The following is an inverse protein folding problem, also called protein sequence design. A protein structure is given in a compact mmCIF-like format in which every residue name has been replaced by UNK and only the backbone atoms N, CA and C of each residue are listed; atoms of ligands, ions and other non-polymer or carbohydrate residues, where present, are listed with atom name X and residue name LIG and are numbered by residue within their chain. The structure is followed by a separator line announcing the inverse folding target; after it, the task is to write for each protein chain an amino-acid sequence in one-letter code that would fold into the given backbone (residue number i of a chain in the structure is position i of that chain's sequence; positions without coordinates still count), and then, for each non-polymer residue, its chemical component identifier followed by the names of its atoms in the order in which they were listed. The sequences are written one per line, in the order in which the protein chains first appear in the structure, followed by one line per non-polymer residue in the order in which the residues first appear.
data_IF_676598840554
#
_entry.id   IF_676598840554
#
_cell.length_a   1.000
_cell.length_b   1.000
_cell.length_c   1.000
_cell.angle_alpha   90.00
_cell.angle_beta   90.00
_cell.angle_gamma   90.00
#
_symmetry.space_group_name_H-M   'P 1'
#
loop_
_entity.id
_entity.type
_entity.pdbx_description
1 polymer ?
#
# COMPACT_ATOMS: atom_id res chain seq x y z
N UNK A 1 -7.51 -28.86 8.39
CA UNK A 1 -7.50 -27.10 8.30
C UNK A 1 -8.00 -26.82 10.16
N UNK A 2 -6.34 -26.32 10.48
CA UNK A 2 -7.31 -26.16 11.94
C UNK A 2 -7.39 -24.79 12.08
N UNK A 3 -8.95 -25.12 12.72
CA UNK A 3 -9.08 -23.57 13.23
C UNK A 3 -8.81 -22.89 14.65
N UNK A 4 -7.85 -21.80 14.06
CA UNK A 4 -6.90 -21.19 15.10
C UNK A 4 -7.94 -21.11 16.37
N UNK A 5 -7.23 -21.59 17.19
CA UNK A 5 -8.24 -20.51 18.41
C UNK A 5 -7.69 -19.78 18.61
N UNK A 6 -8.76 -18.69 19.41
CA UNK A 6 -8.87 -17.12 19.67
C UNK A 6 -7.81 -16.61 20.59
N UNK A 7 -7.09 -17.46 21.41
CA UNK A 7 -5.80 -17.20 21.83
C UNK A 7 -4.91 -17.04 20.65
N UNK A 8 -4.52 -18.09 19.92
CA UNK A 8 -3.23 -17.50 18.91
C UNK A 8 -3.26 -16.29 17.83
N UNK A 9 -4.79 -16.50 17.58
CA UNK A 9 -5.06 -14.95 16.70
C UNK A 9 -4.63 -13.62 17.38
N UNK A 10 -5.29 -13.42 18.85
CA UNK A 10 -5.10 -12.27 19.63
C UNK A 10 -3.50 -12.29 19.62
N UNK A 11 -2.84 -13.44 20.43
CA UNK A 11 -1.40 -12.96 20.75
C UNK A 11 -0.43 -12.53 19.28
N UNK A 12 -1.16 -12.90 18.43
CA UNK A 12 -0.53 -12.50 16.69
C UNK A 12 -0.73 -10.80 16.80
N UNK A 13 -2.13 -10.33 16.81
CA UNK A 13 -1.97 -9.17 17.25
C UNK A 13 -1.78 -8.44 18.19
N UNK A 14 -0.88 -8.64 19.29
CA UNK A 14 -0.29 -8.40 19.89
C UNK A 14 1.00 -7.90 19.95
N UNK A 15 1.58 -8.70 19.31
CA UNK A 15 2.62 -8.89 18.53
C UNK A 15 2.92 -7.64 17.39
N UNK A 16 1.84 -7.92 16.37
CA UNK A 16 2.15 -7.02 15.69
C UNK A 16 1.87 -5.73 15.88
N UNK A 17 1.58 -5.45 16.41
CA UNK A 17 0.81 -3.95 17.62
C UNK A 17 2.03 -3.53 18.05
N UNK A 18 3.28 -4.14 19.07
CA UNK A 18 4.48 -4.39 19.62
C UNK A 18 5.19 -4.02 18.70
N UNK A 19 6.11 -4.74 17.36
CA UNK A 19 6.64 -4.66 16.33
C UNK A 19 6.03 -2.88 15.48
N UNK A 20 4.92 -2.49 15.40
CA UNK A 20 4.36 -1.41 14.67
C UNK A 20 4.83 0.00 15.85
N UNK A 21 4.65 -0.34 16.86
CA UNK A 21 5.14 0.77 17.62
C UNK A 21 6.76 1.25 18.19
N UNK A 22 7.77 0.05 17.73
CA UNK A 22 8.95 -0.43 18.01
C UNK A 22 9.96 -0.42 16.84
N UNK A 23 9.55 -0.34 16.29
CA UNK A 23 10.05 -0.81 14.94
C UNK A 23 10.32 0.98 14.43
N UNK A 24 11.54 1.31 13.86
CA UNK A 24 11.51 2.49 13.46
C UNK A 24 11.40 2.88 12.10
N UNK A 25 11.44 1.57 10.96
CA UNK A 25 11.42 1.88 9.73
C UNK A 25 9.69 1.23 9.14
N UNK A 26 9.82 1.62 8.35
CA UNK A 26 8.52 0.90 7.33
C UNK A 26 8.89 -0.66 7.10
N UNK A 27 10.08 -1.09 6.66
CA UNK A 27 10.39 -2.05 6.90
C UNK A 27 10.73 -3.42 8.12
N UNK A 28 11.22 -2.50 9.12
CA UNK A 28 11.40 -3.68 9.88
C UNK A 28 9.78 -3.52 10.73
N UNK A 29 8.99 -2.79 10.13
CA UNK A 29 7.20 -3.14 10.60
C UNK A 29 6.49 -3.79 9.90
N UNK A 30 7.07 -4.20 8.58
CA UNK A 30 6.81 -4.82 7.61
C UNK A 30 7.14 -6.12 7.77
N UNK A 31 8.64 -6.51 7.81
CA UNK A 31 9.12 -7.71 7.81
C UNK A 31 8.88 -8.37 8.84
N UNK A 32 8.38 -7.60 10.47
CA UNK A 32 8.51 -8.00 11.58
C UNK A 32 6.67 -8.58 11.45
N UNK A 33 5.68 -7.79 10.80
CA UNK A 33 4.32 -8.72 10.56
C UNK A 33 4.18 -9.64 9.68
N UNK A 34 5.48 -9.91 8.76
CA UNK A 34 5.30 -10.59 7.80
C UNK A 34 5.87 -12.17 8.43
N UNK A 35 7.05 -12.07 9.48
CA UNK A 35 7.27 -13.26 10.33
C UNK A 35 6.49 -14.01 11.28
N UNK A 36 5.27 -12.80 11.81
CA UNK A 36 3.77 -13.19 12.54
C UNK A 36 2.96 -14.15 11.75
N UNK A 37 2.74 -13.03 10.19
CA UNK A 37 2.17 -13.92 9.76
C UNK A 37 2.32 -14.82 9.07
N UNK A 38 3.27 -15.49 8.87
CA UNK A 38 3.67 -16.68 7.99
C UNK A 38 3.46 -18.14 8.58
N UNK A 39 3.42 -17.97 9.98
CA UNK A 39 2.87 -19.10 11.28
C UNK A 39 1.81 -19.14 10.85
N UNK A 40 0.46 -18.34 10.27
CA UNK A 40 -0.48 -18.48 9.69
C UNK A 40 -1.06 -18.30 8.52
N UNK A 41 -0.47 -18.03 7.64
CA UNK A 41 -1.27 -18.02 6.68
C UNK A 41 0.32 -18.21 5.38
N UNK A 42 -0.64 -19.50 4.89
CA UNK A 42 0.46 -20.19 3.41
C UNK A 42 0.97 -19.73 2.38
N UNK A 43 1.80 -18.43 2.19
CA UNK A 43 1.99 -17.36 1.15
C UNK A 43 3.63 -17.63 0.72
N UNK A 44 3.72 -17.46 -0.37
CA UNK A 44 5.04 -17.27 -0.77
C UNK A 44 6.20 -16.35 -0.72
N UNK A 45 5.22 -15.00 -1.40
CA UNK A 45 5.77 -13.96 -1.20
C UNK A 45 4.65 -13.11 -1.08
N UNK A 46 4.83 -11.97 -0.26
CA UNK A 46 4.31 -10.50 0.46
C UNK A 46 4.78 -9.70 -0.10
N UNK A 47 3.99 -8.24 -0.40
CA UNK A 47 4.49 -6.95 -1.01
C UNK A 47 3.64 -5.95 0.14
N UNK A 48 4.47 -5.18 0.16
CA UNK A 48 3.87 -3.38 0.95
C UNK A 48 4.18 -2.52 -0.49
N UNK A 49 2.46 -2.05 -0.80
CA UNK A 49 3.07 -1.05 -1.67
C UNK A 49 1.98 0.18 -1.00
N UNK A 50 2.16 1.56 -0.94
CA UNK A 50 2.01 2.84 -0.32
C UNK A 50 1.62 3.61 -1.89
N UNK A 51 0.71 4.33 -1.86
CA UNK A 51 0.06 5.55 -2.67
C UNK A 51 1.44 6.55 -2.71
N UNK A 52 1.95 6.81 -4.03
CA UNK A 52 2.92 7.51 -4.55
C UNK A 52 1.85 9.18 -5.15
N UNK A 53 1.46 9.14 -4.79
CA UNK A 53 0.66 11.08 -5.42
C UNK A 53 1.64 11.53 -6.32
N UNK A 54 3.17 11.41 -6.20
CA UNK A 54 3.62 12.17 -7.77
C UNK A 54 3.66 11.62 -8.82
N UNK A 55 3.47 10.09 -8.87
CA UNK A 55 3.26 9.30 -10.43
C UNK A 55 1.50 8.89 -10.35
N UNK A 56 0.54 9.03 -9.44
CA UNK A 56 -0.41 8.51 -9.14
C UNK A 56 -0.58 7.14 -9.29
N UNK A 57 0.51 6.50 -8.39
CA UNK A 57 0.52 5.45 -8.33
C UNK A 57 0.92 4.46 -6.96
N UNK A 58 0.72 3.02 -6.92
CA UNK A 58 1.00 2.14 -5.83
C UNK A 58 2.59 2.23 -5.97
N UNK A 59 3.33 2.75 -5.27
CA UNK A 59 5.07 2.10 -5.06
C UNK A 59 4.94 0.73 -4.14
N UNK A 60 5.38 0.00 -4.84
CA UNK A 60 6.14 -1.37 -3.98
C UNK A 60 7.14 -0.56 -3.36
N UNK A 61 6.81 -0.89 -1.97
CA UNK A 61 7.90 -0.18 -1.07
C UNK A 61 9.17 -1.40 -0.44
N UNK A 62 8.43 -2.66 0.00
CA UNK A 62 9.29 -3.76 0.39
C UNK A 62 8.28 -4.81 0.03
N UNK A 63 9.37 -6.01 -0.46
CA UNK A 63 9.07 -7.64 -0.58
C UNK A 63 9.50 -8.40 0.64
N UNK A 64 8.55 -9.43 0.58
CA UNK A 64 9.43 -10.71 1.97
C UNK A 64 8.93 -11.94 1.32
N UNK A 65 9.99 -12.73 1.43
CA UNK A 65 9.82 -13.91 0.64
C UNK A 65 10.20 -13.85 -0.45
N UNK A 66 10.07 -15.39 -1.81
CA UNK A 66 10.74 -15.55 -2.57
C UNK A 66 10.16 -14.08 -4.02
N UNK A 67 11.46 -13.57 -4.32
CA UNK A 67 10.80 -12.44 -5.24
C UNK A 67 12.29 -12.34 -6.11
N UNK A 68 12.75 -12.93 -6.70
CA UNK A 68 14.53 -12.97 -7.04
C UNK A 68 13.98 -12.56 -8.58
N UNK A 69 14.94 -11.93 -9.73
CA UNK A 69 14.12 -11.99 -10.79
C UNK A 69 13.03 -11.60 -11.08
N UNK A 70 12.14 -10.77 -10.44
CA UNK A 70 10.65 -10.88 -10.55
C UNK A 70 10.62 -9.18 -11.42
N UNK A 71 9.52 -8.95 -11.97
CA UNK A 71 9.40 -7.44 -12.98
C UNK A 71 8.62 -6.77 -11.75
N UNK A 72 8.00 -7.01 -10.76
CA UNK A 72 7.71 -6.36 -9.40
C UNK A 72 8.64 -6.15 -8.25
N UNK A 73 9.45 -5.59 -8.46
CA UNK A 73 11.03 -5.11 -7.65
C UNK A 73 10.57 -4.25 -6.78
N UNK A 74 11.22 -3.43 -5.66
CA UNK A 74 11.09 -2.48 -5.05
C UNK A 74 11.41 -1.10 -5.57
N UNK A 75 10.56 -0.11 -5.55
CA UNK A 75 10.51 0.76 -6.41
C UNK A 75 9.53 0.81 -7.67
N UNK A 76 8.99 -0.38 -7.95
CA UNK A 76 8.21 -0.73 -9.20
C UNK A 76 6.85 0.02 -8.68
N UNK A 77 6.30 1.03 -9.82
CA UNK A 77 5.05 1.69 -9.54
C UNK A 77 3.73 0.87 -10.62
N UNK A 78 2.71 0.44 -9.32
CA UNK A 78 1.99 -0.03 -10.30
C UNK A 78 0.44 0.73 -10.30
N UNK A 79 -0.45 0.53 -11.44
CA UNK A 79 -0.92 1.43 -11.89
C UNK A 79 -2.42 1.35 -10.72
N UNK A 80 -2.63 2.47 -9.81
CA UNK A 80 -3.92 3.13 -9.12
C UNK A 80 -4.95 1.90 -9.79
N UNK A 81 -5.11 2.26 -11.42
CA UNK A 81 -6.35 2.43 -11.96
C UNK A 81 -6.70 1.04 -12.51
N UNK A 82 -5.47 0.00 -13.04
CA UNK A 82 -5.96 -1.22 -14.40
C UNK A 82 -5.22 -2.13 -13.30
N UNK A 83 -4.88 -2.51 -11.86
CA UNK A 83 -4.59 -3.48 -11.40
C UNK A 83 -5.11 -3.63 -10.17
N UNK A 84 -4.92 -4.90 -9.66
CA UNK A 84 -5.78 -5.70 -8.25
C UNK A 84 -5.12 -5.00 -6.87
N UNK A 85 -4.04 -4.26 -7.00
CA UNK A 85 -3.90 -3.94 -6.15
C UNK A 85 -4.36 -2.30 -6.00
N UNK A 86 -4.22 -1.46 -7.11
CA UNK A 86 -5.18 -0.49 -7.21
C UNK A 86 -6.46 -0.39 -7.17
N UNK A 87 -7.18 -2.07 -7.65
CA UNK A 87 -8.48 -1.60 -7.00
C UNK A 87 -9.21 -1.94 -5.45
N UNK A 88 -8.31 -2.72 -4.80
CA UNK A 88 -8.22 -2.87 -3.40
C UNK A 88 -7.74 -1.76 -2.57
N UNK A 89 -7.21 -0.29 -2.78
CA UNK A 89 -6.62 0.77 -2.68
C UNK A 89 -7.98 1.94 -3.12
N UNK A 90 -8.79 1.74 -4.08
CA UNK A 90 -9.74 2.90 -4.21
C UNK A 90 -11.08 2.02 -3.66
N UNK A 91 -11.36 0.81 -3.49
CA UNK A 91 -12.48 0.43 -2.93
C UNK A 91 -12.55 0.53 -1.52
N UNK A 92 -11.31 0.46 -1.07
CA UNK A 92 -11.22 -0.16 0.44
C UNK A 92 -11.48 -1.34 1.16
N UNK A 93 -11.44 -2.32 0.00
CA UNK A 93 -12.30 -3.74 -0.23
C UNK A 93 -11.03 -4.93 -0.26
N UNK A 94 -11.04 -5.91 0.56
CA UNK A 94 -9.89 -7.01 0.55
C UNK A 94 -10.38 -7.73 -0.62
N UNK A 95 -9.50 -8.06 -1.63
CA UNK A 95 -9.30 -9.23 -2.86
C UNK A 95 -9.04 -10.61 -2.39
N UNK A 96 -9.31 -11.59 -2.86
CA UNK A 96 -9.07 -12.53 -2.83
C UNK A 96 -9.40 -13.50 -4.20
N UNK A 97 -8.24 -13.83 -4.85
CA UNK A 97 -8.38 -15.05 -6.04
C UNK A 97 -7.88 -16.10 -6.05
N UNK A 98 -8.40 -17.24 -6.13
CA UNK A 98 -8.01 -18.50 -5.24
C UNK A 98 -6.99 -19.04 -6.74
N UNK A 99 -7.49 -18.61 -7.76
CA UNK A 99 -7.08 -19.17 -9.58
C UNK A 99 -6.90 -17.90 -10.15
N UNK A 100 -5.56 -17.45 -10.13
CA UNK A 100 -5.59 -16.37 -10.95
C UNK A 100 -5.91 -16.74 -12.69
N UNK A 101 -5.24 -17.63 -13.01
CA UNK A 101 -5.14 -18.41 -14.41
C UNK A 101 -6.53 -18.57 -15.12
N UNK A 102 -7.64 -18.55 -14.41
CA UNK A 102 -9.04 -18.95 -14.67
C UNK A 102 -9.87 -17.77 -14.41
N UNK A 103 -9.39 -16.73 -13.75
CA UNK A 103 -10.30 -15.51 -13.02
C UNK A 103 -9.43 -14.51 -14.15
N UNK A 104 -9.08 -14.39 -14.97
CA UNK A 104 -7.54 -13.18 -15.64
C UNK A 104 -8.53 -11.87 -15.32
N UNK A 105 -8.65 -10.54 -14.78
CA UNK A 105 -9.28 -9.41 -14.20
C UNK A 105 -8.31 -8.60 -14.82
N UNK A 106 -6.94 -8.49 -14.91
CA UNK A 106 -6.34 -7.39 -14.44
C UNK A 106 -5.09 -7.37 -16.06
N UNK A 107 -4.74 -6.51 -17.12
CA UNK A 107 -3.65 -6.89 -17.72
C UNK A 107 -2.54 -7.45 -17.26
N UNK A 108 -2.39 -6.98 -16.27
CA UNK A 108 -0.53 -8.26 -15.51
C UNK A 108 -1.23 -9.02 -14.54
N UNK A 109 -2.07 -10.07 -14.94
CA UNK A 109 -2.37 -10.81 -14.05
C UNK A 109 -1.72 -11.78 -14.96
N UNK A 110 -1.06 -11.92 -16.29
CA UNK A 110 -0.89 -13.08 -16.92
C UNK A 110 0.90 -13.05 -16.13
N UNK A 111 1.57 -11.80 -15.77
CA UNK A 111 2.83 -11.59 -15.58
C UNK A 111 3.03 -12.20 -14.31
N UNK A 112 2.01 -12.55 -13.46
CA UNK A 112 2.07 -13.04 -12.13
C UNK A 112 2.21 -14.29 -12.37
N UNK A 113 0.77 -14.88 -12.90
CA UNK A 113 1.35 -16.21 -13.94
C UNK A 113 2.58 -16.95 -14.19
N UNK A 114 3.29 -15.82 -14.72
CA UNK A 114 4.32 -16.50 -15.34
C UNK A 114 5.24 -16.66 -14.81
N UNK A 115 5.33 -15.71 -13.42
CA UNK A 115 6.14 -16.13 -12.28
C UNK A 115 6.03 -17.08 -11.46
N UNK A 116 5.26 -17.80 -11.60
CA UNK A 116 4.74 -19.17 -10.73
C UNK A 116 3.64 -18.71 -9.89
N UNK A 117 3.04 -17.74 -9.50
CA UNK A 117 1.95 -17.27 -8.60
C UNK A 117 0.69 -18.02 -9.39
N UNK A 118 -0.26 -18.54 -8.65
CA UNK A 118 -1.50 -19.17 -8.91
C UNK A 118 -2.73 -17.99 -7.85
N UNK A 119 -2.25 -18.14 -6.56
CA UNK A 119 -3.06 -17.21 -6.02
C UNK A 119 -2.88 -16.00 -5.01
N UNK A 120 -3.43 -15.00 -5.12
CA UNK A 120 -3.78 -13.67 -4.33
C UNK A 120 -4.50 -13.05 -3.28
N UNK A 121 -4.08 -12.40 -2.13
CA UNK A 121 -5.05 -11.84 -1.35
C UNK A 121 -4.10 -10.87 -1.47
N UNK A 122 -5.03 -9.78 -0.88
CA UNK A 122 -4.48 -8.25 -0.76
C UNK A 122 -5.71 -7.47 -0.53
N UNK A 123 -5.29 -6.47 0.88
CA UNK A 123 -5.84 -6.02 1.94
C UNK A 123 -5.16 -4.30 1.94
N UNK A 124 -6.19 -3.38 1.74
CA UNK A 124 -6.29 -2.01 1.88
C UNK A 124 -5.61 -1.77 3.62
N UNK A 125 -4.74 -0.78 3.36
CA UNK A 125 -3.91 0.31 4.68
C UNK A 125 -4.97 1.63 4.64
N UNK A 126 -6.24 1.17 5.22
CA UNK A 126 -6.60 2.32 5.71
C UNK A 126 -6.41 3.08 7.24
N UNK A 127 -5.94 4.46 6.86
CA UNK A 127 -6.28 5.44 8.09
C UNK A 127 -6.94 6.43 8.14
N UNK A 128 -7.86 6.75 8.79
CA UNK A 128 -8.75 8.01 9.29
C UNK A 128 -9.81 7.93 7.98
N UNK A 129 -10.31 6.45 7.46
CA UNK A 129 -10.86 6.36 6.60
C UNK A 129 -10.74 6.47 5.23
N UNK A 130 -9.26 6.87 4.91
CA UNK A 130 -8.26 7.11 3.34
C UNK A 130 -7.35 6.01 3.40
N UNK A 131 -7.35 5.32 1.90
CA UNK A 131 -7.03 4.22 1.95
C UNK A 131 -5.34 5.05 1.58
N UNK A 132 -4.20 3.88 2.19
CA UNK A 132 -2.60 4.84 2.33
C UNK A 132 -1.74 3.67 1.20
N UNK A 133 -2.45 2.85 1.24
CA UNK A 133 -1.41 1.55 0.44
C UNK A 133 -2.01 0.26 0.37
N UNK A 134 -1.64 -0.81 0.18
CA UNK A 134 -2.00 -2.17 0.35
C UNK A 134 -1.09 -3.00 1.13
N UNK A 135 -1.62 -4.02 1.29
CA UNK A 135 -0.61 -5.43 1.94
C UNK A 135 -1.04 -6.58 0.31
N UNK A 136 -0.40 -7.43 -0.08
CA UNK A 136 -0.90 -8.05 -0.82
C UNK A 136 -0.09 -9.34 -0.77
N UNK A 137 -0.77 -10.60 -0.68
CA UNK A 137 0.04 -11.56 -0.54
C UNK A 137 0.11 -12.61 -1.92
N UNK A 138 1.11 -13.88 -2.41
CA UNK A 138 0.96 -14.06 -3.62
C UNK A 138 1.46 -15.68 -3.20
N UNK A 139 0.72 -17.22 -3.62
CA UNK A 139 0.55 -18.12 -3.36
C UNK A 139 0.55 -18.81 -4.52
N UNK A 140 1.89 -19.84 -4.66
CA UNK A 140 2.08 -20.92 -5.30
C UNK A 140 1.36 -21.76 -6.17
N UNK A 141 0.44 -22.03 -5.13
CA UNK A 141 0.07 -22.87 -5.67
C UNK A 141 -1.91 -22.06 -5.60
N UNK A 142 -2.86 -23.06 -6.76
CA UNK A 142 -4.25 -22.66 -6.60
C UNK A 142 -4.94 -23.09 -5.22
N UNK A 143 -5.67 -22.25 -4.69
CA UNK A 143 -6.74 -22.13 -3.62
C UNK A 143 -5.54 -22.10 -2.37
N UNK A 144 -4.24 -21.85 -2.61
CA UNK A 144 -3.59 -21.22 -0.98
C UNK A 144 -3.97 -20.08 -0.38
N UNK A 145 -4.55 -19.12 -0.43
CA UNK A 145 -4.82 -18.10 0.16
C UNK A 145 -6.41 -18.16 -0.45
N UNK A 146 -6.92 -18.03 0.65
CA UNK A 146 -8.60 -17.97 1.03
C UNK A 146 -8.91 -16.75 1.86
N UNK A 147 -10.23 -16.76 1.96
CA UNK A 147 -10.92 -15.66 2.85
C UNK A 147 -10.98 -15.71 4.06
N UNK A 148 -10.50 -16.85 4.86
CA UNK A 148 -10.02 -16.70 6.27
C UNK A 148 -8.97 -16.03 6.32
N UNK A 149 -7.99 -16.54 5.62
CA UNK A 149 -6.35 -15.97 5.26
C UNK A 149 -6.31 -14.03 4.94
N UNK A 150 -7.39 -13.90 4.29
CA UNK A 150 -7.23 -12.68 4.00
C UNK A 150 -7.71 -11.93 5.53
N UNK A 151 -8.74 -12.37 6.40
CA UNK A 151 -9.21 -11.97 6.78
C UNK A 151 -7.94 -11.64 8.33
N UNK A 152 -7.24 -12.81 8.50
CA UNK A 152 -5.83 -12.46 8.95
C UNK A 152 -4.94 -11.74 8.44
N UNK A 153 -4.98 -11.73 7.58
CA UNK A 153 -4.06 -10.38 6.61
C UNK A 153 -4.66 -9.37 7.46
N UNK A 154 -5.85 -8.83 6.85
CA UNK A 154 -6.32 -7.80 7.08
C UNK A 154 -6.67 -7.55 9.52
N UNK A 155 -6.46 -7.74 9.91
CA UNK A 155 -6.68 -7.62 11.36
C UNK A 155 -4.97 -7.61 11.22
N UNK A 156 -4.14 -8.18 11.11
CA UNK A 156 -2.70 -7.80 11.37
C UNK A 156 -1.94 -6.84 10.56
N UNK A 157 -2.99 -6.28 9.03
CA UNK A 157 -2.26 -5.04 8.58
C UNK A 157 -2.84 -4.00 9.26
N UNK A 158 -4.12 -4.07 9.59
CA UNK A 158 -4.50 -2.74 10.34
C UNK A 158 -3.51 -2.36 11.83
N UNK A 159 -2.89 -3.56 11.98
CA UNK A 159 -1.80 -2.93 13.32
C UNK A 159 -0.76 -2.19 12.65
N UNK A 160 -0.35 -2.63 11.79
CA UNK A 160 0.60 -1.68 11.25
C UNK A 160 -0.27 0.08 10.17
N UNK A 161 -0.66 -0.10 9.87
CA UNK A 161 -1.33 1.13 8.97
C UNK A 161 -0.72 2.01 9.50
N UNK A 162 -1.35 2.79 10.78
CA UNK A 162 -0.64 3.41 11.27
C UNK A 162 0.53 4.23 11.46
N UNK A 163 1.33 2.99 12.10
CA UNK A 163 2.99 3.26 11.85
C UNK A 163 3.38 3.86 10.43
N UNK A 164 2.57 2.50 9.11
CA UNK A 164 3.29 2.95 8.25
C UNK A 164 3.15 4.30 7.62
N UNK A 165 1.67 4.91 7.79
CA UNK A 165 1.32 5.86 7.72
C UNK A 165 2.49 7.09 8.34
N UNK A 166 2.97 7.35 9.41
CA UNK A 166 3.16 7.71 10.08
C UNK A 166 4.87 8.17 9.71
N UNK A 167 5.38 6.97 8.83
CA UNK A 167 6.82 7.13 8.34
C UNK A 167 6.82 7.31 7.59
N UNK A 168 5.24 7.58 6.50
CA UNK A 168 5.18 8.15 5.07
C UNK A 168 4.29 9.26 4.83
N UNK A 169 4.53 10.13 5.92
CA UNK A 169 3.70 11.46 6.36
C UNK A 169 3.67 12.07 4.40
N UNK A 170 1.71 12.46 5.09
CA UNK A 170 1.20 12.73 3.81
C UNK A 170 0.41 14.25 4.61
N UNK A 171 -0.27 15.23 3.50
CA UNK A 171 -0.38 16.67 3.91
C UNK A 171 -2.53 16.18 4.47
N UNK A 172 -2.67 16.62 5.78
CA UNK A 172 -3.89 16.22 6.22
C UNK A 172 -4.73 16.68 5.12
N UNK A 173 -4.96 17.65 4.49
CA UNK A 173 -5.63 18.72 3.54
C UNK A 173 -5.73 18.04 2.05
N UNK A 174 -4.65 17.58 2.11
CA UNK A 174 -4.11 17.33 0.11
C UNK A 174 -3.72 15.77 0.81
N UNK A 175 -4.06 14.31 1.46
CA UNK A 175 -3.88 13.40 0.98
C UNK A 175 -3.25 13.04 -0.21
N UNK A 176 -2.95 13.37 -1.06
CA UNK A 176 -2.14 13.40 -2.71
C UNK A 176 -0.92 14.36 -2.67
N UNK A 177 -0.54 14.47 -1.57
CA UNK A 177 0.74 15.42 -1.26
C UNK A 177 1.69 14.87 -0.08
N UNK A 178 2.78 14.93 -0.29
CA UNK A 178 3.89 14.36 0.68
C UNK A 178 3.43 15.73 1.99
N UNK A 179 4.01 15.81 2.84
CA UNK A 179 3.93 16.58 4.55
C UNK A 179 4.05 17.89 3.52
N UNK A 180 5.19 18.15 3.05
CA UNK A 180 5.76 19.67 2.59
C UNK A 180 4.91 19.48 1.34
N UNK A 181 3.45 20.39 1.30
CA UNK A 181 2.41 20.31 0.46
C UNK A 181 2.45 21.97 0.00
N UNK A 182 2.98 22.11 -1.15
CA UNK A 182 3.15 23.65 -1.94
C UNK A 182 1.78 24.42 -1.32
N UNK A 183 0.67 23.54 -1.70
CA UNK A 183 -0.52 24.33 -1.74
C UNK A 183 -0.75 24.71 -0.03
N UNK A 184 0.01 23.62 1.04
CA UNK A 184 -0.28 24.31 1.85
C UNK A 184 0.04 25.10 2.45
N UNK A 185 1.56 25.36 2.09
CA UNK A 185 2.55 26.01 1.97
C UNK A 185 1.98 27.76 2.00
N UNK A 186 1.43 27.81 0.59
CA UNK A 186 0.95 28.57 -0.36
C UNK A 186 0.19 29.69 0.81
N UNK A 187 -1.09 28.50 1.19
CA UNK A 187 -2.09 29.10 1.81
C UNK A 187 -2.01 29.39 3.43
N UNK A 188 -0.77 28.66 4.08
CA UNK A 188 0.11 29.31 5.27
C UNK A 188 0.87 30.99 5.32
N UNK A 189 0.59 31.11 3.89
CA UNK A 189 0.52 32.91 4.26
C UNK A 189 1.95 33.52 4.84
N UNK A 190 2.96 32.71 5.43
CA UNK A 190 4.01 33.44 6.01
C UNK A 190 5.10 33.52 5.51
N UNK A 191 5.72 35.30 5.32
CA UNK A 191 7.33 35.75 4.61
C UNK A 191 8.38 34.51 4.92
N UNK A 192 8.47 34.28 6.67
CA UNK A 192 9.62 32.88 6.80
C UNK A 192 8.87 31.37 6.06
N UNK A 193 8.17 30.93 5.96
CA UNK A 193 7.35 29.57 5.19
C UNK A 193 7.94 29.77 4.03
N UNK A 194 7.61 30.79 3.37
CA UNK A 194 8.12 30.91 1.55
C UNK A 194 9.78 30.66 1.46
N UNK A 195 10.16 31.87 2.21
CA UNK A 195 11.88 31.55 2.51
C UNK A 195 12.52 30.19 2.48
N UNK A 196 11.85 29.82 3.34
CA UNK A 196 12.35 28.29 3.66
C UNK A 196 11.89 26.98 2.67
N UNK A 197 11.13 27.09 2.20
CA UNK A 197 10.32 26.37 0.97
C UNK A 197 10.62 26.47 -0.62
N UNK A 198 11.45 27.83 -0.94
CA UNK A 198 11.27 28.47 -2.00
C UNK A 198 11.60 27.38 -3.34
N UNK A 199 12.25 26.69 -3.32
CA UNK A 199 12.71 25.72 -4.16
C UNK A 199 11.68 24.65 -4.92
N UNK A 200 11.19 24.57 -3.63
CA UNK A 200 9.63 23.30 -3.52
C UNK A 200 8.80 24.23 -4.26
N UNK A 201 9.01 25.46 -3.94
CA UNK A 201 7.55 25.81 -4.85
C UNK A 201 7.43 26.49 -5.48
N UNK A 202 9.08 27.06 -6.33
CA UNK A 202 9.69 26.92 -7.21
C UNK A 202 9.49 25.79 -8.24
N UNK A 203 9.88 24.90 -8.21
CA UNK A 203 9.24 23.72 -8.88
C UNK A 203 7.94 23.52 -9.06
N UNK A 204 7.06 23.35 -7.95
CA UNK A 204 5.77 23.07 -8.38
C UNK A 204 4.88 24.33 -8.75
N UNK A 205 5.36 25.76 -9.02
CA UNK A 205 5.32 26.97 -9.94
C UNK A 205 5.45 26.36 -11.57
N UNK A 206 6.58 25.78 -12.19
CA UNK A 206 6.89 25.51 -12.73
C UNK A 206 6.19 23.59 -13.53
N UNK A 207 5.10 22.92 -12.33
CA UNK A 207 4.72 21.82 -13.26
C UNK A 207 3.02 22.33 -12.74
N UNK A 208 2.93 23.73 -12.88
CA UNK A 208 1.42 24.05 -13.26
C UNK A 208 0.46 24.97 -11.81
N UNK A 209 1.41 24.91 -10.60
CA UNK A 209 0.86 25.72 -9.28
C UNK A 209 -0.61 25.85 -9.26
N UNK A 210 -1.28 27.11 -8.40
CA UNK A 210 -2.60 26.93 -8.70
C UNK A 210 -2.92 26.96 -10.25
N UNK A 211 -3.74 25.89 -10.52
CA UNK A 211 -3.81 25.63 -11.86
C UNK A 211 -4.94 26.52 -11.99
N UNK A 212 -5.02 27.53 -13.21
CA UNK A 212 -5.95 28.41 -13.54
C UNK A 212 -7.23 27.99 -13.27
N UNK A 213 -7.97 28.57 -12.35
CA UNK A 213 -9.41 28.94 -12.04
C UNK A 213 -10.18 29.51 -13.80
N UNK A 214 -10.58 28.02 -14.22
CA UNK A 214 -11.65 28.52 -15.71
C UNK A 214 -11.18 29.65 -16.70
N UNK A 215 -10.82 28.80 -18.28
CA UNK A 215 -11.72 29.11 -19.35
C UNK A 215 -12.39 27.66 -20.01
N UNK A 216 -13.40 27.47 -19.74
CA UNK A 216 -14.41 27.16 -20.58
C UNK A 216 -14.63 27.16 -21.37
N UNK A 217 -13.70 26.90 -22.34
CA UNK A 217 -14.48 27.20 -24.07
C UNK A 217 -15.73 26.47 -24.28
N UNK A 218 -16.66 26.84 -24.21
CA UNK A 218 -17.35 26.42 -24.94
C UNK A 218 -17.90 26.92 -26.45
N UNK A 219 -16.88 26.14 -27.22
CA UNK A 219 -17.11 25.70 -28.54
C UNK A 219 -17.71 24.54 -28.92
#
# INVERSE_FOLDING_TARGET
MTQMGVVQRYQSLLQVNKIALTKPTTEGVFTGMCRVLRKLVPYDRAGLSVYDPEHDSLRIVYLYGRHENSMFHVGYLINRKTSQSGWVFENKTTMVRCNLATEPRFPRDQDIVAEGYHSFCSVPLVVRGNSIGVVSLLGRRKHSLSRMHANVLEELSNQIALAISSMNPRCPSHAHTRLVCPRCIGAAGGKSTVSKHRQDLSVWGKRGGRGRKGQISLE
#
